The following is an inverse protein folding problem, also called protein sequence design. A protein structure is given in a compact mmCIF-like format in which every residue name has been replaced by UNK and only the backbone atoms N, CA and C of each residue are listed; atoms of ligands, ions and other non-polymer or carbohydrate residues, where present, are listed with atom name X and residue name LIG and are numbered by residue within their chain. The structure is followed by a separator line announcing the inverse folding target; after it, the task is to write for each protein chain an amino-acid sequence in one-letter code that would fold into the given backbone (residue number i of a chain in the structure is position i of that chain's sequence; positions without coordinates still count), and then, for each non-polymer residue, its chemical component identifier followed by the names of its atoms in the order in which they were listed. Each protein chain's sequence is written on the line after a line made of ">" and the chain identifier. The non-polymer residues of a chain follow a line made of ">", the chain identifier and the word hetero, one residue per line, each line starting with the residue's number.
data_IF_592339108671
#
_entry.id   IF_592339108671
#
_cell.length_a   1.000
_cell.length_b   1.000
_cell.length_c   1.000
_cell.angle_alpha   90.00
_cell.angle_beta   90.00
_cell.angle_gamma   90.00
#
_symmetry.space_group_name_H-M   'P 1'
#
loop_
_entity.id
_entity.type
_entity.pdbx_description
1 polymer ?
#
# COMPACT_ATOMS: atom_id res chain seq x y z
N UNK A 1 -8.24 -5.76 19.82
CA UNK A 1 -8.09 -4.96 18.82
C UNK A 1 -6.22 -4.59 19.03
N UNK A 2 -5.74 -3.92 18.02
CA UNK A 2 -4.39 -3.69 17.90
C UNK A 2 -3.75 -2.57 18.94
N UNK A 3 -4.76 -2.20 19.79
CA UNK A 3 -4.42 -1.37 21.18
C UNK A 3 -3.97 -2.28 22.58
N UNK A 4 -4.54 -3.43 22.50
CA UNK A 4 -4.42 -4.66 23.63
C UNK A 4 -3.16 -5.50 23.16
N UNK A 5 -2.67 -5.33 21.70
CA UNK A 5 -1.28 -5.75 21.55
C UNK A 5 -0.15 -4.48 21.76
N UNK A 6 -0.36 -3.38 21.76
CA UNK A 6 0.16 -2.48 22.15
C UNK A 6 0.47 -2.50 23.64
N UNK A 7 -0.37 -2.34 24.48
CA UNK A 7 -0.71 -1.89 25.90
C UNK A 7 0.17 -3.53 26.49
N UNK A 8 -0.04 -5.07 25.61
CA UNK A 8 1.02 -5.97 26.29
C UNK A 8 2.70 -6.05 25.97
N UNK A 9 3.10 -4.93 25.09
CA UNK A 9 4.38 -4.96 24.72
C UNK A 9 5.15 -3.93 24.46
N UNK A 10 4.55 -3.21 25.07
CA UNK A 10 5.11 -1.88 25.53
C UNK A 10 5.36 -1.04 23.93
N UNK A 11 4.46 -1.18 23.28
CA UNK A 11 4.90 -0.48 21.68
C UNK A 11 3.76 0.48 21.29
N UNK A 12 4.96 1.74 21.21
CA UNK A 12 3.91 3.00 20.98
C UNK A 12 3.28 3.00 19.19
N UNK A 13 2.49 2.43 18.69
CA UNK A 13 1.95 2.87 17.59
C UNK A 13 1.34 4.31 16.97
N UNK A 14 2.30 4.69 16.63
CA UNK A 14 2.43 6.47 15.75
C UNK A 14 1.18 6.42 14.71
N UNK A 15 1.18 7.26 14.63
CA UNK A 15 -0.07 7.49 13.39
C UNK A 15 0.85 7.47 12.15
N UNK A 16 0.12 6.11 11.10
CA UNK A 16 0.85 5.77 10.02
C UNK A 16 1.46 6.59 8.55
N UNK A 17 2.40 7.04 8.52
CA UNK A 17 2.99 8.11 7.47
C UNK A 17 2.61 7.65 5.75
N UNK A 18 2.28 6.09 5.76
CA UNK A 18 2.19 5.30 4.59
C UNK A 18 1.02 4.15 5.24
N UNK A 19 -0.22 4.09 4.11
CA UNK A 19 -1.13 3.04 3.76
C UNK A 19 -0.82 2.37 2.76
N UNK A 20 -0.95 0.86 2.68
CA UNK A 20 -1.23 -0.65 1.77
C UNK A 20 -2.71 -0.75 2.27
N UNK A 21 -3.25 -0.49 0.90
CA UNK A 21 -4.72 -1.18 0.70
C UNK A 21 -4.91 -2.46 -0.52
N UNK A 22 -5.93 -2.97 -0.64
CA UNK A 22 -5.88 -3.24 -2.09
C UNK A 22 -7.33 -2.99 -2.92
N UNK A 23 -8.54 -3.59 -3.01
CA UNK A 23 -9.71 -4.02 -3.14
C UNK A 23 -9.92 -2.79 -4.57
N UNK A 24 -8.94 -2.06 -5.10
CA UNK A 24 -9.50 -0.99 -6.56
C UNK A 24 -8.94 -1.89 -7.62
N UNK A 25 -8.07 -2.75 -7.22
CA UNK A 25 -7.21 -3.28 -8.41
C UNK A 25 -6.18 -2.83 -9.08
N UNK A 26 -6.32 -1.51 -8.55
CA UNK A 26 -4.94 -0.21 -9.24
C UNK A 26 -4.08 -0.42 -8.68
N UNK A 27 -3.05 -0.73 -9.06
CA UNK A 27 -1.57 -1.15 -8.46
C UNK A 27 -0.77 0.68 -7.82
N UNK A 28 -0.75 0.93 -6.72
CA UNK A 28 0.15 1.93 -6.40
C UNK A 28 1.64 1.76 -5.99
N UNK A 29 2.56 1.65 -6.63
CA UNK A 29 4.04 1.68 -6.44
C UNK A 29 4.18 2.33 -4.46
N UNK A 30 5.28 1.38 -3.98
CA UNK A 30 5.94 2.09 -2.61
C UNK A 30 6.26 3.36 -3.00
N UNK A 31 7.15 4.05 -3.81
CA UNK A 31 8.11 4.95 -4.75
C UNK A 31 7.34 5.97 -5.41
N UNK A 32 5.68 5.50 -5.88
CA UNK A 32 5.14 6.33 -6.45
C UNK A 32 5.15 7.50 -6.50
N UNK A 33 5.79 8.37 -7.21
CA UNK A 33 5.82 10.10 -7.16
C UNK A 33 3.67 10.55 -7.02
N UNK A 34 3.02 9.80 -7.87
CA UNK A 34 1.64 10.46 -7.86
C UNK A 34 0.46 9.64 -7.05
N UNK A 35 1.17 8.93 -5.86
CA UNK A 35 0.40 8.14 -4.99
C UNK A 35 -0.81 9.30 -4.11
N UNK A 36 -1.69 9.22 -3.85
CA UNK A 36 -2.58 10.00 -3.19
C UNK A 36 -2.36 10.41 -1.98
N UNK A 37 -2.38 11.19 -1.06
CA UNK A 37 -2.33 11.60 -0.03
C UNK A 37 -3.16 12.19 0.70
N UNK A 38 -3.15 11.67 2.25
CA UNK A 38 -4.35 11.93 2.74
C UNK A 38 -3.77 12.58 4.04
N UNK A 39 -4.53 14.18 4.78
CA UNK A 39 -4.22 14.77 6.15
C UNK A 39 -4.73 13.95 6.99
N UNK A 40 -4.37 13.34 8.21
CA UNK A 40 -5.20 12.88 9.14
C UNK A 40 -4.13 13.42 10.57
N UNK A 41 -4.51 14.03 11.73
CA UNK A 41 -4.27 13.93 12.69
C UNK A 41 -2.91 14.90 12.69
N UNK A 42 -2.74 15.59 11.46
CA UNK A 42 -1.14 16.94 11.38
C UNK A 42 -0.51 16.23 10.58
N UNK A 43 -1.09 14.55 10.34
CA UNK A 43 0.23 13.93 9.50
C UNK A 43 -0.20 13.75 7.93
N UNK A 44 0.31 13.90 7.25
CA UNK A 44 0.48 13.47 5.67
C UNK A 44 0.65 11.82 5.56
N UNK A 45 -0.21 11.03 4.96
CA UNK A 45 -0.27 9.69 4.99
C UNK A 45 -0.51 9.20 3.60
N UNK A 46 0.59 8.45 2.83
CA UNK A 46 0.79 8.48 1.77
C UNK A 46 -0.07 7.33 1.16
N UNK A 47 -0.59 6.88 -0.12
CA UNK A 47 -1.56 5.89 -0.01
C UNK A 47 -0.95 4.30 -1.22
N UNK A 48 -0.83 3.62 -1.22
CA UNK A 48 -0.11 2.41 -1.86
C UNK A 48 -1.00 1.13 -1.91
N UNK A 49 -1.30 0.63 -2.46
CA UNK A 49 -2.31 -0.17 -3.48
C UNK A 49 -1.85 -1.89 -4.16
N UNK A 50 -2.15 -2.82 -3.59
CA UNK A 50 -1.37 -3.93 -4.18
C UNK A 50 -1.80 -4.16 -5.72
N UNK A 51 -2.86 -3.82 -6.00
CA UNK A 51 -3.31 -3.96 -7.40
C UNK A 51 -4.59 -5.59 -7.50
N UNK A 52 -4.28 -6.05 -8.64
CA UNK A 52 -5.05 -7.10 -8.69
C UNK A 52 -4.09 -7.97 -9.89
N UNK A 53 -4.37 -9.21 -9.34
CA UNK A 53 -3.88 -9.85 -10.24
C UNK A 53 -5.02 -11.10 -11.56
N UNK A 54 -5.48 -9.61 -12.31
CA UNK A 54 -6.69 -9.62 -12.95
C UNK A 54 -6.56 -9.27 -13.97
N UNK A 55 -7.12 -9.37 -15.44
CA UNK A 55 -7.58 -8.30 -16.48
C UNK A 55 -8.86 -7.46 -16.31
N UNK A 56 -8.64 -6.02 -16.54
CA UNK A 56 -9.64 -5.45 -16.73
C UNK A 56 -10.09 -5.24 -18.21
N UNK A 57 -11.25 -5.13 -18.21
CA UNK A 57 -11.67 -4.56 -19.76
C UNK A 57 -11.42 -2.95 -20.19
N UNK A 58 -10.33 -2.45 -21.07
CA UNK A 58 -10.05 -1.49 -21.16
C UNK A 58 -10.76 -1.30 -22.93
N UNK A 59 -11.64 -0.48 -22.94
CA UNK A 59 -12.27 -0.17 -24.66
C UNK A 59 -12.42 -1.45 -25.19
N UNK A 60 -12.76 -2.95 -24.74
CA UNK A 60 -13.02 -4.06 -24.90
C UNK A 60 -12.18 -5.16 -24.85
N UNK A 61 -10.99 -4.73 -24.87
CA UNK A 61 -9.69 -5.11 -24.74
C UNK A 61 -9.49 -5.88 -23.60
N UNK A 62 -9.21 -7.18 -23.06
CA UNK A 62 -8.65 -7.45 -21.73
C UNK A 62 -6.62 -7.50 -21.68
N UNK A 63 -6.52 -6.31 -20.94
CA UNK A 63 -5.69 -5.37 -20.31
C UNK A 63 -5.11 -5.83 -18.66
N UNK A 64 -4.30 -7.00 -18.85
CA UNK A 64 -3.56 -7.01 -17.03
C UNK A 64 -3.38 -5.82 -16.71
N UNK A 65 -3.84 -5.24 -15.44
CA UNK A 65 -3.34 -3.80 -14.81
C UNK A 65 -2.62 -3.81 -13.79
N UNK A 66 -2.20 -5.56 -13.51
CA UNK A 66 -1.02 -5.39 -12.57
C UNK A 66 -1.07 -5.60 -11.16
N UNK A 67 0.06 -5.63 -10.41
CA UNK A 67 -0.19 -6.22 -9.10
C UNK A 67 0.88 -5.50 -8.59
N UNK A 68 1.10 -5.02 -8.06
CA UNK A 68 2.02 -3.90 -6.51
C UNK A 68 2.25 -5.33 -5.47
N UNK A 69 3.62 -6.24 -5.46
CA UNK A 69 4.17 -6.87 -4.46
C UNK A 69 4.81 -5.90 -3.49
N UNK A 70 4.77 -5.73 -2.12
CA UNK A 70 5.52 -5.43 -1.20
C UNK A 70 6.12 -5.96 -0.25
N UNK A 71 7.36 -5.53 -0.16
CA UNK A 71 8.75 -6.22 0.03
C UNK A 71 9.26 -5.66 1.96
N UNK A 72 9.01 -6.48 2.77
CA UNK A 72 9.85 -5.67 3.99
C UNK A 72 10.98 -7.00 4.77
N UNK A 73 11.85 -6.41 4.21
CA UNK A 73 13.04 -6.92 5.17
C UNK A 73 13.87 -6.15 5.62
N UNK A 74 14.36 -7.12 7.28
CA UNK A 74 15.55 -6.25 7.62
C UNK A 74 16.73 -5.19 7.20
N UNK A 75 17.06 -5.59 6.40
CA UNK A 75 18.13 -5.13 5.38
C UNK A 75 17.63 -3.92 4.51
N UNK A 76 16.69 -3.85 3.81
CA UNK A 76 16.37 -2.91 2.86
C UNK A 76 15.26 -2.34 3.62
N UNK A 77 14.14 -2.43 4.19
CA UNK A 77 13.48 -1.92 4.81
C UNK A 77 12.09 -2.28 3.56
N UNK A 78 11.26 -1.59 3.65
CA UNK A 78 9.93 -1.48 2.90
C UNK A 78 10.57 -1.22 1.11
N UNK A 79 10.64 -2.18 0.41
CA UNK A 79 10.02 -2.04 -1.21
C UNK A 79 9.28 -2.15 -1.59
N UNK A 80 8.97 -2.15 -3.04
CA UNK A 80 8.14 -2.75 -3.55
C UNK A 80 8.30 -3.12 -5.05
N UNK A 81 7.66 -4.17 -6.00
CA UNK A 81 7.76 -4.48 -7.23
C UNK A 81 6.65 -4.46 -7.86
N UNK A 82 6.66 -3.66 -8.97
CA UNK A 82 5.10 -4.04 -10.27
C UNK A 82 5.31 -5.33 -10.48
N UNK A 83 4.50 -5.76 -11.12
CA UNK A 83 3.89 -7.17 -12.05
C UNK A 83 3.18 -6.42 -12.72
N UNK A 84 3.69 -6.41 -14.17
CA UNK A 84 2.27 -5.73 -15.50
C UNK A 84 2.63 -5.82 -16.55
#
# INVERSE_FOLDING_TARGET
>A
EISHLADAHDILLGIPTRMIFGHTHEPIGWNDPESPRTNFGGNVIRWHNTGGWLTKKDNGEEKFVGAEIFLCDEKNGMRSVRVG
#
